data_IF_486413481883
#
_entry.id   IF_486413481883
#
_cell.length_a   1.000
_cell.length_b   1.000
_cell.length_c   1.000
_cell.angle_alpha   90.00
_cell.angle_beta   90.00
_cell.angle_gamma   90.00
#
_symmetry.space_group_name_H-M   'P 1'
#
loop_
_entity.id
_entity.type
_entity.pdbx_description
1 polymer ?
#
# COMPACT_ATOMS: atom_id res chain seq x y z
N UNK A 1 9.94 -7.06 4.49
CA UNK A 1 8.96 -6.85 5.51
C UNK A 1 7.94 -6.89 4.94
N UNK A 2 7.14 -7.90 5.39
CA UNK A 2 5.67 -8.35 4.53
C UNK A 2 4.73 -7.76 5.11
N UNK A 3 4.40 -6.57 4.57
CA UNK A 3 2.49 -5.75 5.61
C UNK A 3 1.78 -7.24 6.20
N UNK A 4 1.19 -6.68 6.95
CA UNK A 4 0.38 -7.90 8.03
C UNK A 4 -0.78 -6.19 8.81
N UNK A 5 -1.53 -7.00 8.70
CA UNK A 5 -2.66 -6.34 8.98
C UNK A 5 -3.65 -7.34 9.96
N UNK A 6 -4.11 -6.64 11.30
CA UNK A 6 -5.29 -7.20 11.72
C UNK A 6 -6.51 -6.53 12.09
N UNK A 7 -7.96 -7.04 11.78
CA UNK A 7 -9.12 -6.17 12.14
C UNK A 7 -9.53 -6.16 13.53
N UNK A 8 -9.86 -5.19 14.14
CA UNK A 8 -10.17 -4.56 16.09
C UNK A 8 -11.04 -3.91 16.08
N UNK A 9 -12.09 -4.36 16.93
CA UNK A 9 -13.46 -3.04 17.74
C UNK A 9 -12.28 -3.04 19.04
N UNK A 10 -12.44 -1.35 19.38
CA UNK A 10 -11.95 -0.70 20.50
C UNK A 10 -13.39 -1.35 21.46
N UNK A 11 -13.65 -1.49 22.75
CA UNK A 11 -14.38 -1.63 23.39
C UNK A 11 -14.03 -0.42 24.31
N UNK A 12 -14.87 0.36 24.01
CA UNK A 12 -15.14 1.71 24.94
C UNK A 12 -15.75 1.30 25.91
N UNK A 13 -15.12 1.45 27.10
CA UNK A 13 -15.45 1.97 28.64
C UNK A 13 -16.55 2.94 28.34
N UNK A 14 -17.78 2.59 29.13
CA UNK A 14 -18.77 3.73 29.33
C UNK A 14 -18.58 4.75 30.12
N UNK A 15 -17.79 4.78 31.11
CA UNK A 15 -18.02 5.56 32.15
C UNK A 15 -16.41 6.48 32.05
N UNK A 16 -15.16 5.64 32.04
CA UNK A 16 -13.93 6.50 31.27
C UNK A 16 -13.80 6.98 29.95
N UNK A 17 -14.37 6.47 28.97
CA UNK A 17 -14.33 6.58 27.91
C UNK A 17 -13.10 5.58 26.98
N UNK A 18 -12.28 5.08 27.81
CA UNK A 18 -10.80 4.47 27.16
C UNK A 18 -11.28 3.56 26.27
N UNK A 19 -10.59 3.17 25.30
CA UNK A 19 -10.48 1.59 25.48
C UNK A 19 -9.61 0.81 26.13
N UNK A 20 -10.02 -0.53 26.59
CA UNK A 20 -10.02 -0.95 27.57
C UNK A 20 -9.13 -2.55 27.22
N UNK A 21 -10.32 -2.77 26.34
CA UNK A 21 -10.15 -4.07 25.76
C UNK A 21 -10.88 -4.00 23.96
N UNK A 22 -9.94 -4.64 23.37
CA UNK A 22 -10.35 -5.26 22.00
C UNK A 22 -10.83 -6.46 21.22
N UNK A 23 -12.04 -6.08 20.84
CA UNK A 23 -12.51 -7.42 20.00
C UNK A 23 -11.77 -7.79 19.07
N UNK A 24 -11.64 -8.96 18.81
CA UNK A 24 -11.06 -9.75 17.34
C UNK A 24 -11.70 -11.04 16.69
N UNK A 25 -12.08 -9.83 15.06
CA UNK A 25 -13.22 -11.39 14.48
C UNK A 25 -12.52 -12.91 14.30
N UNK A 26 -13.16 -13.89 14.10
CA UNK A 26 -12.73 -14.65 14.09
C UNK A 26 -12.29 -15.18 12.70
N UNK A 27 -13.45 -14.57 12.46
CA UNK A 27 -12.87 -14.46 10.55
C UNK A 27 -12.70 -12.82 10.29
N UNK A 28 -12.53 -12.93 8.64
CA UNK A 28 -12.63 -11.25 7.88
C UNK A 28 -13.82 -11.19 7.20
N UNK A 29 -14.26 -9.75 8.53
CA UNK A 29 -15.93 -9.26 7.97
C UNK A 29 -15.76 -8.74 6.80
N UNK A 30 -17.13 -9.11 5.74
CA UNK A 30 -17.46 -8.64 4.39
C UNK A 30 -17.43 -7.02 4.62
N UNK A 31 -17.57 -6.00 5.33
CA UNK A 31 -17.21 -4.70 5.51
C UNK A 31 -17.23 -4.83 7.06
N UNK A 32 -16.78 -3.05 6.99
CA UNK A 32 -16.39 -2.39 8.64
C UNK A 32 -17.44 -2.47 9.45
N UNK A 33 -19.18 -3.40 8.79
CA UNK A 33 -20.22 -2.56 9.73
C UNK A 33 -20.58 -1.04 10.10
N UNK A 34 -19.83 -0.25 9.19
CA UNK A 34 -20.05 1.16 9.34
C UNK A 34 -19.07 1.67 10.81
N UNK A 35 -17.83 1.53 10.24
CA UNK A 35 -16.91 2.23 11.11
C UNK A 35 -17.08 0.93 12.84
N UNK A 36 -17.21 -0.55 12.49
CA UNK A 36 -17.21 -1.02 13.52
C UNK A 36 -15.90 -1.80 13.88
N UNK A 37 -15.51 -2.21 12.42
CA UNK A 37 -14.45 -2.60 12.56
C UNK A 37 -13.43 -2.07 12.06
N UNK A 38 -12.38 -2.05 12.50
CA UNK A 38 -10.85 -0.91 12.10
C UNK A 38 -9.89 -2.01 11.78
N UNK A 39 -9.22 -1.72 10.80
CA UNK A 39 -7.84 -2.30 10.35
C UNK A 39 -6.86 -1.35 10.70
N UNK A 40 -5.95 -2.21 11.63
CA UNK A 40 -4.66 -1.75 12.35
C UNK A 40 -3.57 -2.41 11.28
N UNK A 41 -2.42 -1.89 11.40
CA UNK A 41 -1.50 -2.05 10.45
C UNK A 41 -0.28 -2.31 11.28
N UNK A 42 0.97 -3.39 10.56
CA UNK A 42 1.84 -3.45 11.87
C UNK A 42 2.93 -2.29 11.57
N UNK A 43 2.97 -1.82 10.38
CA UNK A 43 3.88 -0.87 9.88
C UNK A 43 3.54 0.78 10.45
N UNK A 44 2.34 1.00 11.05
CA UNK A 44 2.17 2.28 11.73
C UNK A 44 2.19 1.75 13.22
N UNK A 45 2.54 0.52 13.34
CA UNK A 45 2.33 0.11 15.01
C UNK A 45 2.84 0.69 15.55
N UNK A 46 3.44 1.85 16.52
CA UNK A 46 4.03 2.37 17.77
C UNK A 46 4.42 1.56 18.97
N UNK A 47 3.04 0.48 18.99
CA UNK A 47 2.91 -0.12 20.27
C UNK A 47 4.35 -0.99 20.67
N UNK A 48 4.90 -0.50 21.73
CA UNK A 48 6.26 -0.88 21.99
C UNK A 48 6.64 -2.55 21.97
N UNK A 49 7.03 -3.01 21.70
CA UNK A 49 7.72 -4.36 21.14
C UNK A 49 7.77 -5.04 22.96
N UNK A 50 6.61 -5.81 23.35
CA UNK A 50 6.26 -6.41 24.23
C UNK A 50 5.97 -8.23 23.50
N UNK A 51 6.89 -8.74 22.82
CA UNK A 51 6.24 -10.13 22.14
C UNK A 51 5.45 -10.52 22.98
N UNK A 52 4.98 -10.58 24.08
CA UNK A 52 4.52 -11.18 24.95
C UNK A 52 2.68 -10.62 24.77
N UNK A 53 2.23 -9.27 24.50
CA UNK A 53 1.67 -8.53 24.64
C UNK A 53 0.60 -8.17 23.62
N UNK A 54 0.81 -9.02 21.92
CA UNK A 54 -0.52 -9.00 21.25
C UNK A 54 -1.50 -10.23 21.06
N UNK A 55 -2.22 -9.87 21.45
CA UNK A 55 -3.76 -10.65 21.37
C UNK A 55 -4.64 -10.55 19.58
N UNK A 56 -3.60 -9.69 19.05
CA UNK A 56 -4.67 -9.76 17.41
C UNK A 56 -3.88 -10.56 16.64
N UNK A 57 -4.74 -11.49 16.05
CA UNK A 57 -4.71 -12.39 15.02
C UNK A 57 -4.31 -11.09 13.85
N UNK A 58 -2.70 -11.03 13.50
CA UNK A 58 -2.23 -10.54 12.54
C UNK A 58 -2.35 -11.58 10.98
N UNK A 59 -2.75 -10.94 9.73
CA UNK A 59 -2.67 -11.95 8.68
C UNK A 59 -2.36 -10.97 7.60
N UNK A 60 -1.78 -11.62 6.92
CA UNK A 60 -1.23 -11.90 5.47
C UNK A 60 -1.66 -10.79 5.04
N UNK A 61 -1.36 -9.57 4.21
CA UNK A 61 -2.03 -8.69 3.13
C UNK A 61 -3.03 -9.19 2.06
N UNK A 62 -2.57 -10.35 1.43
CA UNK A 62 -3.17 -11.09 0.48
C UNK A 62 -4.34 -11.28 0.74
N UNK A 63 -5.06 -11.14 2.34
CA UNK A 63 -6.32 -11.64 3.03
C UNK A 63 -6.92 -10.37 3.00
N UNK A 64 -6.27 -9.17 2.36
CA UNK A 64 -7.08 -8.00 3.42
C UNK A 64 -7.92 -7.68 2.38
N UNK A 65 -9.34 -7.46 2.79
CA UNK A 65 -10.61 -7.17 2.72
C UNK A 65 -10.89 -6.05 1.60
N UNK A 66 -11.05 -5.63 0.49
CA UNK A 66 -11.18 -4.03 -0.06
C UNK A 66 -11.15 -3.05 1.01
N UNK A 67 -12.24 -3.04 1.48
CA UNK A 67 -13.09 -2.01 2.97
C UNK A 67 -11.32 -1.45 3.27
N UNK A 68 -10.55 -2.52 3.77
CA UNK A 68 -9.32 -2.18 4.65
C UNK A 68 -8.26 -1.91 3.88
N UNK A 69 -8.49 -1.89 2.36
CA UNK A 69 -7.11 -1.25 1.52
C UNK A 69 -6.67 -0.18 1.77
N UNK A 70 -5.69 1.00 1.85
CA UNK A 70 -5.81 1.91 2.45
C UNK A 70 -6.04 2.84 0.54
N UNK A 71 -5.71 2.05 -0.24
CA UNK A 71 -5.50 2.23 -1.76
C UNK A 71 -5.86 1.03 -2.20
N UNK A 72 -6.98 1.40 -3.12
CA UNK A 72 -6.95 0.63 -4.50
C UNK A 72 -6.83 1.08 -5.64
N UNK A 73 -6.03 0.43 -6.12
CA UNK A 73 -5.51 0.66 -7.50
C UNK A 73 -6.47 -0.27 -8.90
N UNK A 74 -7.38 0.50 -9.61
CA UNK A 74 -7.76 -0.36 -10.59
C UNK A 74 -7.18 -0.93 -11.65
N UNK A 75 -6.30 -1.95 -11.75
CA UNK A 75 -6.02 -2.26 -13.23
C UNK A 75 -6.38 -2.07 -14.16
N UNK A 76 -5.78 -1.28 -15.12
CA UNK A 76 -6.86 -1.21 -16.70
C UNK A 76 -5.95 -1.54 -17.69
N UNK A 77 -4.39 -1.63 -17.99
CA UNK A 77 -3.63 -2.10 -18.95
C UNK A 77 -2.51 -2.94 -18.25
N UNK A 78 -2.10 -4.01 -19.23
CA UNK A 78 -0.47 -4.47 -19.06
C UNK A 78 -0.16 -4.69 -20.51
N UNK A 79 0.63 -4.40 -20.30
CA UNK A 79 1.92 -4.29 -21.55
C UNK A 79 3.64 -4.59 -21.53
N UNK A 80 4.26 -5.28 -22.97
CA UNK A 80 5.33 -5.13 -22.44
C UNK A 80 6.24 -4.28 -23.58
N UNK A 81 7.43 -3.22 -22.83
CA UNK A 81 7.81 -2.32 -23.19
C UNK A 81 9.09 -2.46 -23.27
N UNK A 82 9.93 -1.71 -23.77
CA UNK A 82 11.36 -1.44 -23.43
C UNK A 82 11.73 0.03 -22.73
N UNK A 83 12.84 -0.27 -21.87
CA UNK A 83 12.85 0.77 -20.23
C UNK A 83 13.16 2.03 -20.91
N UNK A 84 13.96 1.90 -22.42
CA UNK A 84 14.49 3.75 -22.99
C UNK A 84 13.05 3.75 -23.92
N UNK A 85 12.08 3.16 -24.26
CA UNK A 85 10.82 3.73 -25.18
C UNK A 85 9.81 4.32 -24.26
N UNK A 86 10.16 4.69 -23.05
CA UNK A 86 9.26 5.37 -21.92
C UNK A 86 9.27 7.02 -22.51
N UNK A 87 8.57 7.78 -22.61
CA UNK A 87 8.01 9.20 -23.33
C UNK A 87 8.49 10.11 -21.91
N UNK A 88 8.55 11.13 -22.11
CA UNK A 88 8.84 12.29 -21.07
C UNK A 88 7.62 12.57 -20.37
N UNK A 89 6.62 12.53 -20.96
CA UNK A 89 5.01 12.42 -20.38
C UNK A 89 4.84 11.26 -19.56
N UNK A 90 5.35 9.66 -19.85
CA UNK A 90 4.75 9.31 -19.23
C UNK A 90 5.87 8.60 -17.91
N UNK A 91 7.36 9.48 -18.20
CA UNK A 91 8.02 9.89 -17.11
C UNK A 91 7.72 10.74 -15.98
N UNK A 92 6.91 11.51 -16.51
CA UNK A 92 6.45 12.41 -15.50
C UNK A 92 5.36 11.89 -15.02
N UNK A 93 4.44 11.16 -15.41
CA UNK A 93 3.18 10.21 -14.88
C UNK A 93 3.65 9.56 -13.68
N UNK A 94 5.32 8.87 -14.13
CA UNK A 94 5.89 7.97 -12.83
C UNK A 94 6.09 8.81 -11.81
N UNK A 95 5.87 10.40 -11.77
CA UNK A 95 6.07 11.65 -10.57
C UNK A 95 7.83 11.21 -10.33
N UNK A 96 8.60 11.21 -11.24
CA UNK A 96 10.22 11.70 -11.23
C UNK A 96 10.15 12.76 -11.25
N UNK A 97 10.72 13.83 -11.02
CA UNK A 97 11.22 15.07 -11.25
C UNK A 97 12.29 14.86 -12.20
N UNK A 98 12.00 16.30 -12.64
CA UNK A 98 12.75 16.63 -14.42
C UNK A 98 14.24 17.02 -13.61
N UNK A 99 15.27 16.06 -14.63
CA UNK A 99 16.65 16.97 -14.66
C UNK A 99 16.90 17.88 -16.57
N UNK A 100 17.46 19.02 -15.83
CA UNK A 100 17.58 19.90 -16.72
C UNK A 100 16.38 20.25 -17.58
N UNK A 101 14.72 19.83 -17.09
CA UNK A 101 13.99 20.00 -17.98
C UNK A 101 13.50 18.91 -18.62
N UNK A 102 14.38 17.65 -18.53
CA UNK A 102 13.33 16.65 -18.72
C UNK A 102 13.12 15.72 -18.09
N UNK A 103 11.76 15.19 -17.98
CA UNK A 103 11.65 13.72 -16.74
C UNK A 103 11.91 12.29 -17.01
N UNK A 104 12.13 12.44 -18.69
CA UNK A 104 13.19 10.89 -19.31
C UNK A 104 14.21 10.76 -18.63
N UNK A 105 15.39 12.45 -18.39
CA UNK A 105 16.19 12.48 -17.79
C UNK A 105 16.53 11.70 -16.18
N UNK A 106 15.54 12.38 -15.75
CA UNK A 106 15.44 12.27 -14.56
C UNK A 106 14.79 11.28 -13.96
N UNK A 107 13.91 9.83 -15.04
CA UNK A 107 13.76 8.75 -14.77
C UNK A 107 14.81 8.20 -14.92
N UNK A 108 15.64 8.32 -16.40
CA UNK A 108 16.70 7.68 -16.30
C UNK A 108 17.84 7.43 -15.06
N UNK A 109 18.26 8.68 -14.35
CA UNK A 109 18.81 9.09 -13.35
C UNK A 109 17.75 7.87 -12.08
N UNK A 110 17.01 7.93 -11.68
CA UNK A 110 16.04 7.42 -10.70
C UNK A 110 16.53 5.53 -11.10
N UNK A 111 16.15 5.22 -12.65
CA UNK A 111 16.41 4.10 -12.80
C UNK A 111 17.63 3.36 -12.55
N UNK A 112 18.51 4.00 -13.03
CA UNK A 112 19.97 3.74 -12.89
C UNK A 112 20.80 3.68 -11.04
N UNK A 113 20.05 4.38 -10.21
CA UNK A 113 20.14 4.01 -8.73
C UNK A 113 19.70 3.03 -8.83
N UNK A 114 18.61 2.69 -8.79
CA UNK A 114 17.90 1.28 -8.34
C UNK A 114 18.40 -0.08 -8.87
N UNK A 115 18.59 -0.09 -10.36
CA UNK A 115 18.43 -1.39 -10.78
C UNK A 115 20.36 -1.32 -12.11
N UNK A 116 20.61 -0.18 -12.18
CA UNK A 116 21.98 0.39 -12.76
C UNK A 116 22.05 -0.61 -14.32
N UNK A 117 20.58 -0.28 -14.87
CA UNK A 117 20.73 -1.27 -16.43
C UNK A 117 19.94 -0.53 -17.26
N UNK A 118 20.03 0.96 -17.06
CA UNK A 118 19.40 1.38 -18.58
C UNK A 118 20.20 1.06 -19.44
N UNK A 119 21.56 1.29 -19.84
CA UNK A 119 21.95 0.72 -20.59
C UNK A 119 21.98 -0.58 -21.66
N UNK A 120 21.42 -1.82 -21.15
CA UNK A 120 20.76 -2.67 -21.13
C UNK A 120 19.53 -2.85 -21.85
N UNK A 121 19.01 -1.80 -22.03
CA UNK A 121 17.25 -1.56 -22.21
C UNK A 121 16.79 -2.63 -22.21
N UNK A 122 16.39 -3.16 -20.74
CA UNK A 122 15.74 -4.20 -20.44
C UNK A 122 14.03 -4.25 -21.02
N UNK A 123 13.65 -5.20 -21.14
CA UNK A 123 12.17 -5.37 -21.11
C UNK A 123 11.25 -5.16 -19.99
N UNK A 124 10.49 -4.09 -19.79
CA UNK A 124 9.55 -4.35 -18.56
C UNK A 124 8.43 -4.42 -18.81
N UNK A 125 7.49 -4.47 -17.77
CA UNK A 125 6.26 -4.30 -17.52
C UNK A 125 5.54 -3.11 -17.60
N UNK A 126 4.60 -2.49 -18.34
CA UNK A 126 4.25 -1.52 -18.00
C UNK A 126 2.74 -1.45 -17.58
N UNK A 127 2.42 -1.22 -16.41
CA UNK A 127 1.26 -1.49 -15.85
C UNK A 127 0.51 0.11 -15.90
N UNK A 128 -0.71 0.29 -16.17
CA UNK A 128 -1.57 1.67 -16.17
C UNK A 128 -3.09 1.46 -15.41
N UNK A 129 -3.22 2.51 -14.27
CA UNK A 129 -4.10 2.08 -13.26
C UNK A 129 -5.28 3.50 -13.66
N UNK A 130 -6.72 3.20 -13.42
CA UNK A 130 -7.32 3.88 -13.04
C UNK A 130 -7.37 5.01 -11.99
N UNK A 131 -8.16 5.67 -11.90
CA UNK A 131 -8.55 7.23 -10.57
C UNK A 131 -8.16 5.77 -9.52
N UNK A 132 -7.41 6.94 -8.24
CA UNK A 132 -6.96 6.04 -7.13
C UNK A 132 -8.13 5.91 -6.34
N UNK A 133 -8.89 4.75 -5.82
CA UNK A 133 -9.68 5.00 -5.02
C UNK A 133 -9.32 4.80 -3.42
N UNK A 134 -9.39 5.90 -2.84
CA UNK A 134 -8.64 6.01 -1.15
C UNK A 134 -10.07 5.58 -0.41
N UNK A 135 -9.82 4.74 0.21
CA UNK A 135 -11.43 4.34 1.42
C UNK A 135 -10.72 5.43 2.40
N UNK A 136 -11.93 5.55 2.84
CA UNK A 136 -11.36 6.95 3.88
C UNK A 136 -12.83 6.16 5.00
#
# INVERSE_FOLDING_TARGET
>A
MRETFAIVHGCRDPETGYIDDWMVPSDIPKDDNGGFWVAIYRANDRFEESKEDRGFSWRPAIHMPRWACRLVLPLVSVRVERVQDITDEDAEAEGVEPIEGSYREGFRAMWQDIYATWDANPWVWVAEWKEIEVSR
#
